data_IF_025986301227
#
_entry.id   IF_025986301227
#
_cell.length_a   1.000
_cell.length_b   1.000
_cell.length_c   1.000
_cell.angle_alpha   90.00
_cell.angle_beta   90.00
_cell.angle_gamma   90.00
#
_symmetry.space_group_name_H-M   'P 1'
#
loop_
_entity.id
_entity.type
_entity.pdbx_description
1 polymer ?
#
# COMPACT_ATOMS: atom_id res chain seq x y z
N UNK A 1 8.79 -28.45 23.52
CA UNK A 1 7.77 -28.28 22.33
C UNK A 1 7.40 -26.48 22.35
N UNK A 2 7.44 -25.66 21.56
CA UNK A 2 6.73 -24.06 21.66
C UNK A 2 5.51 -24.53 21.17
N UNK A 3 4.35 -24.58 21.76
CA UNK A 3 2.91 -24.26 21.39
C UNK A 3 3.18 -23.25 20.08
N UNK A 4 2.32 -23.20 19.13
CA UNK A 4 2.09 -21.98 18.36
C UNK A 4 0.94 -21.95 18.21
N UNK A 5 -0.08 -20.69 18.28
CA UNK A 5 -1.42 -20.72 18.05
C UNK A 5 -1.56 -20.58 16.63
N UNK A 6 -2.67 -21.27 16.41
CA UNK A 6 -2.78 -21.26 15.06
C UNK A 6 -4.51 -21.24 15.08
N UNK A 7 -4.70 -19.86 14.17
CA UNK A 7 -6.40 -19.81 13.85
C UNK A 7 -6.47 -20.99 12.74
N UNK A 8 -7.74 -21.45 13.08
CA UNK A 8 -8.86 -22.38 12.22
C UNK A 8 -9.76 -21.89 11.96
N UNK A 9 -10.11 -21.93 10.38
CA UNK A 9 -11.62 -21.69 10.41
C UNK A 9 -12.36 -22.85 9.85
N UNK A 10 -13.38 -23.28 9.87
CA UNK A 10 -14.24 -24.27 9.59
C UNK A 10 -15.43 -23.81 8.62
N UNK A 11 -16.00 -24.53 7.19
CA UNK A 11 -17.49 -23.61 6.93
C UNK A 11 -18.45 -25.41 6.53
N UNK A 12 -19.24 -24.73 7.00
CA UNK A 12 -20.45 -26.37 7.05
C UNK A 12 -21.58 -25.51 6.16
N UNK A 13 -21.90 -26.48 5.06
CA UNK A 13 -23.45 -26.09 4.68
C UNK A 13 -24.46 -26.64 5.48
N UNK A 14 -25.27 -25.73 6.08
CA UNK A 14 -26.64 -25.74 6.12
C UNK A 14 -27.47 -25.73 5.97
N UNK A 15 -28.93 -26.56 5.98
CA UNK A 15 -30.12 -26.38 5.37
C UNK A 15 -30.68 -24.90 5.70
N UNK A 16 -30.35 -24.70 6.90
CA UNK A 16 -31.36 -23.85 7.54
C UNK A 16 -30.07 -23.48 8.29
N UNK A 17 -30.00 -21.79 8.42
CA UNK A 17 -29.06 -20.89 9.54
C UNK A 17 -30.13 -21.18 10.45
N UNK A 18 -28.97 -21.95 11.74
CA UNK A 18 -29.65 -22.33 13.49
C UNK A 18 -29.62 -20.95 14.09
N UNK A 19 -31.09 -20.80 14.79
CA UNK A 19 -31.67 -19.71 15.14
C UNK A 19 -30.45 -19.02 16.04
N UNK A 20 -30.51 -17.81 16.30
CA UNK A 20 -29.23 -16.99 16.97
C UNK A 20 -28.57 -17.50 18.49
N UNK A 21 -29.90 -18.22 18.95
CA UNK A 21 -30.13 -18.89 20.64
C UNK A 21 -28.92 -20.04 20.51
N UNK A 22 -28.71 -20.74 19.71
CA UNK A 22 -27.94 -21.91 19.06
C UNK A 22 -26.53 -21.32 19.01
N UNK A 23 -26.79 -20.49 17.94
CA UNK A 23 -25.21 -20.09 17.38
C UNK A 23 -24.82 -19.67 18.73
N UNK A 24 -25.36 -18.58 19.55
CA UNK A 24 -25.03 -18.04 20.97
C UNK A 24 -24.45 -19.61 21.76
N UNK A 25 -25.21 -20.75 21.73
CA UNK A 25 -24.49 -21.45 22.57
C UNK A 25 -23.14 -22.44 21.93
N UNK A 26 -23.25 -22.32 20.92
CA UNK A 26 -22.05 -23.26 20.29
C UNK A 26 -20.97 -22.14 20.65
N UNK A 27 -21.21 -20.95 20.27
CA UNK A 27 -20.16 -19.57 21.10
C UNK A 27 -19.49 -20.23 22.30
N UNK A 28 -20.47 -20.08 22.76
CA UNK A 28 -20.41 -20.13 24.85
C UNK A 28 -19.17 -21.68 24.53
N UNK A 29 -19.81 -22.69 23.70
CA UNK A 29 -19.01 -24.25 24.24
C UNK A 29 -17.60 -23.82 23.50
N UNK A 30 -17.23 -22.87 22.49
CA UNK A 30 -16.15 -22.83 22.20
C UNK A 30 -15.15 -21.61 22.31
N UNK A 31 -15.76 -21.10 23.37
CA UNK A 31 -15.34 -19.87 23.62
C UNK A 31 -13.89 -19.67 24.86
N UNK A 32 -13.46 -20.92 24.84
CA UNK A 32 -12.05 -21.53 25.05
C UNK A 32 -10.93 -21.43 24.21
N UNK A 33 -12.01 -21.48 23.42
CA UNK A 33 -10.81 -21.59 22.16
C UNK A 33 -10.88 -19.51 21.22
N UNK A 34 -11.36 -18.61 21.83
CA UNK A 34 -11.70 -17.34 21.20
C UNK A 34 -12.36 -17.42 19.72
N UNK A 35 -13.80 -18.49 20.06
CA UNK A 35 -14.34 -18.96 18.69
C UNK A 35 -15.17 -17.58 18.46
N UNK A 36 -15.20 -17.17 17.03
CA UNK A 36 -16.14 -16.24 16.76
C UNK A 36 -17.19 -17.45 15.44
N UNK A 37 -18.37 -17.39 15.52
CA UNK A 37 -19.38 -18.10 15.01
C UNK A 37 -20.37 -17.14 14.50
N UNK A 38 -21.04 -17.48 12.99
CA UNK A 38 -21.34 -16.42 11.81
C UNK A 38 -21.62 -16.91 11.03
N UNK A 39 -22.09 -16.52 9.60
CA UNK A 39 -22.77 -17.14 8.53
C UNK A 39 -21.76 -16.96 7.47
N UNK A 40 -21.64 -17.86 6.84
CA UNK A 40 -20.84 -17.73 5.23
C UNK A 40 -21.24 -17.16 4.22
N UNK A 41 -20.57 -16.22 3.55
CA UNK A 41 -20.76 -15.69 2.55
C UNK A 41 -21.91 -16.82 1.25
N UNK A 42 -21.01 -17.71 1.47
CA UNK A 42 -21.90 -18.97 0.10
C UNK A 42 -23.09 -19.28 0.96
N UNK A 43 -23.33 -19.06 1.91
CA UNK A 43 -24.22 -19.83 2.60
C UNK A 43 -24.19 -20.87 3.67
N UNK A 44 -24.49 -20.72 4.92
CA UNK A 44 -24.24 -21.88 5.74
C UNK A 44 -23.83 -21.08 6.84
N UNK A 45 -22.54 -22.05 7.60
CA UNK A 45 -21.92 -21.74 9.17
C UNK A 45 -20.30 -21.81 9.01
N UNK A 46 -20.21 -20.79 9.47
CA UNK A 46 -18.73 -20.51 9.60
C UNK A 46 -18.65 -20.35 11.08
N UNK A 47 -17.12 -21.12 11.69
CA UNK A 47 -16.55 -21.16 12.60
C UNK A 47 -15.09 -21.31 12.61
N UNK A 48 -14.86 -19.90 13.28
CA UNK A 48 -13.02 -19.30 13.53
C UNK A 48 -12.62 -19.78 15.30
N UNK A 49 -11.55 -20.30 15.13
CA UNK A 49 -11.17 -20.82 16.52
C UNK A 49 -9.59 -20.60 16.58
N UNK A 50 -9.45 -20.04 17.62
CA UNK A 50 -7.80 -20.07 17.69
C UNK A 50 -7.53 -21.51 18.67
N UNK A 51 -6.27 -22.03 18.00
CA UNK A 51 -5.98 -23.67 18.94
C UNK A 51 -4.17 -23.33 18.93
N UNK A 52 -3.51 -24.25 20.28
CA UNK A 52 -2.15 -23.91 19.98
C UNK A 52 -1.97 -25.36 19.73
N UNK A 53 -0.84 -25.78 18.71
CA UNK A 53 -0.78 -27.02 18.63
C UNK A 53 0.92 -27.10 18.16
N UNK A 54 1.22 -28.15 18.13
CA UNK A 54 2.75 -28.47 17.85
C UNK A 54 2.53 -28.58 16.05
N UNK A 55 1.97 -28.72 15.33
CA UNK A 55 1.51 -28.39 14.21
C UNK A 55 0.63 -27.66 13.15
N UNK A 56 0.26 -27.13 12.13
CA UNK A 56 -1.40 -26.83 11.19
C UNK A 56 -1.89 -27.87 10.84
N UNK A 57 -0.99 -29.37 10.79
CA UNK A 57 -2.58 -30.15 10.08
C UNK A 57 -3.04 -31.12 12.27
N UNK A 58 -2.02 -30.56 12.97
CA UNK A 58 -2.80 -31.16 14.46
C UNK A 58 -4.13 -29.77 14.52
N UNK A 59 -3.25 -29.00 14.47
CA UNK A 59 -4.40 -27.41 14.58
C UNK A 59 -6.10 -27.78 14.28
N UNK A 60 -5.51 -27.96 12.59
CA UNK A 60 -6.41 -28.08 11.65
C UNK A 60 -7.03 -29.48 12.12
N UNK A 61 -7.00 -30.74 12.81
CA UNK A 61 -8.08 -31.55 12.88
C UNK A 61 -8.64 -31.38 14.02
N UNK A 62 -8.29 -31.08 15.43
CA UNK A 62 -8.27 -30.63 16.75
C UNK A 62 -9.77 -29.97 16.43
N UNK A 63 -9.13 -29.00 15.54
CA UNK A 63 -10.88 -27.79 15.09
C UNK A 63 -11.84 -28.36 14.65
N UNK A 64 -11.51 -28.91 13.36
CA UNK A 64 -12.35 -29.72 13.24
C UNK A 64 -13.24 -30.58 14.41
N UNK A 65 -12.85 -31.33 14.58
CA UNK A 65 -13.20 -32.58 16.08
C UNK A 65 -14.00 -31.01 17.21
N UNK A 66 -13.31 -30.37 17.56
CA UNK A 66 -13.93 -29.43 18.38
C UNK A 66 -15.42 -28.94 18.08
N UNK A 67 -15.14 -28.29 16.66
CA UNK A 67 -16.29 -27.62 16.28
C UNK A 67 -17.21 -28.76 15.94
N UNK A 68 -17.19 -29.71 15.41
CA UNK A 68 -18.09 -30.81 14.81
C UNK A 68 -18.57 -31.06 16.18
N UNK A 69 -17.75 -31.74 17.23
CA UNK A 69 -18.70 -31.31 18.96
C UNK A 69 -19.28 -30.76 19.60
N UNK A 70 -18.94 -29.17 19.35
CA UNK A 70 -19.95 -28.58 19.96
C UNK A 70 -21.55 -28.19 18.67
N UNK A 71 -21.17 -28.27 17.62
CA UNK A 71 -22.51 -28.67 17.01
C UNK A 71 -23.27 -29.61 16.62
N UNK A 72 -22.77 -30.85 16.99
CA UNK A 72 -23.59 -32.26 17.59
C UNK A 72 -24.41 -31.82 18.45
N UNK A 73 -23.69 -31.03 19.86
CA UNK A 73 -24.31 -31.17 20.89
C UNK A 73 -25.25 -30.48 21.09
N UNK A 74 -25.58 -29.47 19.85
CA UNK A 74 -26.74 -28.91 19.79
C UNK A 74 -27.31 -29.21 18.73
N UNK A 75 -27.66 -30.57 18.48
CA UNK A 75 -28.06 -31.40 17.40
C UNK A 75 -28.20 -30.53 15.98
N UNK A 76 -27.29 -29.92 15.47
CA UNK A 76 -26.52 -29.27 14.11
C UNK A 76 -25.63 -30.54 13.54
N UNK A 77 -26.69 -31.23 12.27
CA UNK A 77 -25.69 -32.27 11.78
C UNK A 77 -25.18 -31.37 10.41
N UNK A 78 -24.26 -31.10 10.36
CA UNK A 78 -23.72 -30.43 9.04
C UNK A 78 -23.26 -31.91 8.11
N UNK A 79 -24.06 -31.33 6.94
CA UNK A 79 -23.88 -32.68 5.89
C UNK A 79 -22.66 -32.55 5.17
N UNK A 80 -21.85 -31.16 4.62
CA UNK A 80 -21.10 -31.48 4.00
C UNK A 80 -20.18 -30.03 4.70
N UNK A 81 -18.79 -30.66 4.77
CA UNK A 81 -17.49 -29.21 4.65
C UNK A 81 -17.63 -28.24 3.34
N UNK A 82 -17.72 -27.33 3.62
CA UNK A 82 -17.39 -25.95 2.11
C UNK A 82 -15.77 -25.66 2.52
N UNK A 83 -15.83 -25.34 3.37
CA UNK A 83 -14.14 -24.82 3.36
C UNK A 83 -13.90 -25.17 4.67
N UNK A 84 -12.14 -24.89 4.58
CA UNK A 84 -11.11 -25.24 5.53
C UNK A 84 -10.24 -24.57 5.66
N UNK A 85 -9.39 -23.77 6.51
CA UNK A 85 -8.06 -23.06 6.38
C UNK A 85 -7.80 -23.01 8.01
N UNK A 86 -6.54 -23.01 7.61
CA UNK A 86 -4.99 -23.05 9.30
C UNK A 86 -4.52 -22.14 8.43
N UNK A 87 -4.74 -20.92 9.58
CA UNK A 87 -3.06 -19.74 9.29
C UNK A 87 -2.37 -20.04 10.84
N UNK A 88 -1.31 -19.37 10.78
CA UNK A 88 -0.50 -18.87 11.78
C UNK A 88 -1.03 -17.87 12.06
N UNK A 89 -0.91 -17.31 13.89
CA UNK A 89 -1.36 -16.33 14.34
C UNK A 89 -0.98 -14.74 13.62
N UNK A 90 0.69 -14.75 13.31
CA UNK A 90 1.01 -14.04 12.74
C UNK A 90 0.71 -13.65 11.09
N UNK A 91 0.12 -14.58 9.99
CA UNK A 91 -0.16 -14.63 8.85
C UNK A 91 -1.54 -13.99 9.06
N UNK A 92 -2.41 -14.39 9.91
CA UNK A 92 -4.15 -13.91 9.99
C UNK A 92 -4.11 -12.56 10.64
N UNK A 93 -3.10 -12.18 11.09
CA UNK A 93 -2.69 -10.72 11.98
C UNK A 93 -2.35 -10.17 10.19
N UNK A 94 -1.49 -10.44 9.27
CA UNK A 94 -1.52 -9.62 8.62
C UNK A 94 -2.49 -9.59 7.17
N UNK A 95 -3.20 -10.36 7.08
CA UNK A 95 -4.47 -10.74 6.11
C UNK A 95 -5.49 -10.06 6.96
N UNK A 96 -5.53 -9.53 8.35
CA UNK A 96 -6.61 -8.73 9.09
C UNK A 96 -6.19 -7.16 8.62
N UNK A 97 -4.89 -6.98 8.71
CA UNK A 97 -4.48 -5.58 8.57
C UNK A 97 -4.21 -4.94 6.73
N UNK A 98 -4.88 -5.94 5.97
CA UNK A 98 -4.98 -5.33 4.83
C UNK A 98 -6.35 -5.09 4.39
N UNK A 99 -6.15 -3.75 3.78
CA UNK A 99 -7.70 -2.93 3.05
C UNK A 99 -8.52 -3.69 2.62
N UNK A 100 -9.80 -4.30 3.62
CA UNK A 100 -10.97 -4.96 3.29
C UNK A 100 -11.29 -4.33 1.97
N UNK A 101 -11.40 -2.55 1.82
CA UNK A 101 -11.94 -2.23 0.27
C UNK A 101 -10.45 -1.56 -0.51
N UNK A 102 -10.49 -2.28 -1.64
CA UNK A 102 -9.42 -1.62 -2.59
C UNK A 102 -9.23 -0.58 -2.95
N UNK A 103 -8.45 0.02 -2.91
CA UNK A 103 -7.76 1.61 -2.83
C UNK A 103 -8.96 2.36 -4.16
N UNK A 104 -10.26 2.91 -3.87
CA UNK A 104 -10.49 3.76 -4.85
C UNK A 104 -9.99 4.91 -5.06
N UNK A 105 -10.11 5.57 -6.30
CA UNK A 105 -9.63 6.77 -6.97
C UNK A 105 -10.97 7.79 -7.31
N UNK A 106 -11.21 9.16 -6.94
CA UNK A 106 -12.32 9.44 -7.73
C UNK A 106 -11.01 10.87 -8.83
N UNK A 107 -11.67 11.59 -9.45
CA UNK A 107 -11.14 12.11 -10.33
C UNK A 107 -10.19 12.89 -10.74
N UNK A 108 -10.01 13.52 -8.62
CA UNK A 108 -8.58 14.18 -8.48
C UNK A 108 -7.65 12.87 -8.06
N UNK A 109 -7.99 11.87 -7.60
CA UNK A 109 -6.34 10.74 -7.57
C UNK A 109 -6.28 10.33 -8.96
N UNK A 110 -6.97 10.44 -9.83
CA UNK A 110 -6.70 10.02 -11.01
C UNK A 110 -5.88 10.77 -11.73
N UNK A 111 -6.42 12.22 -11.66
CA UNK A 111 -5.71 13.12 -11.97
C UNK A 111 -3.88 13.23 -11.45
N UNK A 112 -3.82 12.71 -10.47
CA UNK A 112 -2.73 12.61 -9.74
C UNK A 112 -2.00 11.54 -9.80
N UNK A 113 -2.61 10.06 -10.34
CA UNK A 113 -2.03 9.04 -10.92
C UNK A 113 -1.19 9.13 -12.15
N UNK A 114 -2.20 9.40 -13.16
CA UNK A 114 -1.74 9.66 -14.33
C UNK A 114 -1.17 11.19 -14.62
N UNK A 115 -0.65 11.81 -13.45
CA UNK A 115 0.29 13.25 -13.71
C UNK A 115 -0.49 14.04 -14.59
N UNK A 116 -1.63 14.38 -14.72
CA UNK A 116 -2.58 15.04 -15.05
C UNK A 116 -3.03 16.03 -14.59
N UNK A 117 -4.13 17.35 -15.24
CA UNK A 117 -4.74 18.16 -14.54
C UNK A 117 -6.18 17.42 -14.51
N UNK A 118 -7.13 17.85 -14.03
CA UNK A 118 -8.73 17.29 -13.69
C UNK A 118 -9.55 17.01 -14.54
N UNK A 119 -9.00 18.08 -15.50
CA UNK A 119 -9.83 18.13 -17.16
C UNK A 119 -9.32 17.02 -17.81
N UNK A 120 -8.10 17.06 -18.27
CA UNK A 120 -7.52 15.86 -18.64
C UNK A 120 -8.00 14.36 -18.62
N UNK A 121 -7.82 14.45 -16.91
CA UNK A 121 -7.97 13.15 -16.23
C UNK A 121 -9.60 12.57 -16.75
N UNK A 122 -10.35 13.95 -16.72
CA UNK A 122 -11.88 13.59 -17.31
C UNK A 122 -12.19 13.31 -19.17
N UNK A 123 -11.37 13.52 -19.68
CA UNK A 123 -11.18 12.98 -20.99
C UNK A 123 -10.59 11.40 -21.16
N UNK A 124 -9.99 10.97 -20.11
CA UNK A 124 -9.52 9.66 -19.80
C UNK A 124 -10.96 8.44 -19.82
N UNK A 125 -11.87 9.04 -19.02
CA UNK A 125 -12.80 8.58 -18.73
C UNK A 125 -13.49 7.05 -19.65
N UNK A 126 -13.33 7.21 -20.84
CA UNK A 126 -13.73 6.17 -21.73
C UNK A 126 -12.67 5.16 -21.78
N UNK A 127 -11.35 5.90 -21.63
CA UNK A 127 -10.40 4.26 -21.31
C UNK A 127 -10.50 3.94 -20.03
N UNK A 128 -10.89 4.67 -19.24
CA UNK A 128 -10.90 4.18 -17.50
C UNK A 128 -11.99 3.19 -17.35
N UNK A 129 -13.13 2.91 -18.04
CA UNK A 129 -14.06 2.52 -17.96
C UNK A 129 -14.30 0.85 -17.19
N UNK A 130 -13.05 0.01 -17.78
CA UNK A 130 -12.73 -1.12 -17.46
C UNK A 130 -12.70 -1.13 -16.09
N UNK A 131 -12.05 -0.07 -15.10
CA UNK A 131 -11.74 -0.18 -14.27
C UNK A 131 -12.93 0.79 -12.99
N UNK A 132 -13.80 1.18 -14.12
CA UNK A 132 -14.92 1.96 -12.96
C UNK A 132 -16.23 0.95 -12.29
N UNK A 133 -15.52 1.79 -10.83
CA UNK A 133 -16.73 0.87 -9.37
C UNK A 133 -18.32 1.48 -9.67
N UNK A 134 -18.10 2.49 -9.60
CA UNK A 134 -19.25 3.50 -9.69
C UNK A 134 -19.11 4.65 -9.77
N UNK A 135 -20.59 5.15 -11.14
CA UNK A 135 -20.95 6.38 -10.79
C UNK A 135 -21.50 6.96 -9.62
N UNK A 136 -20.78 7.71 -8.71
CA UNK A 136 -21.68 8.55 -7.92
C UNK A 136 -22.24 10.29 -8.25
N UNK A 137 -23.17 10.71 -7.43
CA UNK A 137 -23.25 12.45 -7.77
C UNK A 137 -22.12 13.38 -7.51
N UNK A 138 -21.20 12.83 -7.03
CA UNK A 138 -20.18 13.61 -7.14
C UNK A 138 -18.86 13.36 -8.18
N UNK A 139 -19.47 12.25 -9.02
CA UNK A 139 -18.48 12.01 -9.91
C UNK A 139 -17.99 10.16 -9.99
N UNK A 140 -17.14 9.97 -11.19
CA UNK A 140 -17.28 8.48 -11.58
C UNK A 140 -16.20 7.92 -10.40
N UNK A 141 -15.79 6.96 -9.83
CA UNK A 141 -14.87 6.44 -8.87
C UNK A 141 -14.55 4.87 -9.64
N UNK A 142 -13.16 4.62 -9.41
CA UNK A 142 -12.25 3.72 -10.09
C UNK A 142 -11.30 3.07 -9.22
N UNK A 143 -10.92 1.48 -9.27
CA UNK A 143 -10.40 0.60 -8.74
C UNK A 143 -8.63 1.82 -9.10
N UNK A 144 -7.93 2.10 -7.96
CA UNK A 144 -6.98 2.97 -8.24
C UNK A 144 -5.95 2.22 -8.46
N UNK A 145 -5.67 0.46 -8.38
CA UNK A 145 -4.53 -0.19 -9.10
C UNK A 145 -4.93 -0.27 -10.51
N UNK A 146 -6.40 -0.38 -10.97
CA UNK A 146 -6.12 -0.13 -13.18
C UNK A 146 -6.40 0.58 -13.20
N UNK A 147 -6.30 2.06 -12.39
CA UNK A 147 -5.38 3.64 -13.03
C UNK A 147 -4.26 3.62 -13.20
N UNK A 148 -3.32 2.81 -12.36
CA UNK A 148 -1.98 2.96 -12.26
C UNK A 148 -1.87 2.04 -13.33
N UNK A 149 -2.17 0.43 -13.53
CA UNK A 149 -2.08 0.14 -14.67
C UNK A 149 -2.16 0.73 -15.83
N UNK A 150 -3.44 1.44 -15.83
CA UNK A 150 -3.62 1.95 -17.31
C UNK A 150 -2.46 3.37 -17.84
N UNK A 151 -1.91 4.03 -16.23
CA UNK A 151 -1.05 5.22 -16.50
C UNK A 151 -0.02 4.63 -16.96
N UNK A 152 0.56 3.26 -16.65
CA UNK A 152 1.80 2.60 -16.76
C UNK A 152 1.94 1.96 -18.15
N UNK A 153 1.05 1.16 -18.49
CA UNK A 153 0.78 0.73 -19.89
C UNK A 153 0.45 1.64 -21.32
N UNK A 154 -0.91 2.29 -20.92
CA UNK A 154 -1.39 2.70 -22.33
C UNK A 154 -1.21 4.41 -22.46
N UNK A 155 -1.17 5.24 -20.99
CA UNK A 155 -0.81 6.64 -21.07
C UNK A 155 0.91 6.60 -21.40
N UNK A 156 1.55 6.22 -21.11
CA UNK A 156 3.24 5.89 -21.24
C UNK A 156 3.47 5.67 -22.28
N UNK A 157 2.89 4.84 -23.10
CA UNK A 157 3.19 4.19 -24.59
C UNK A 157 2.55 4.66 -25.52
N UNK A 158 1.70 6.24 -25.48
CA UNK A 158 1.76 6.90 -26.66
C UNK A 158 2.69 7.19 -27.92
N UNK A 159 3.39 6.56 -28.67
CA UNK A 159 4.56 7.25 -29.46
C UNK A 159 4.04 8.64 -29.84
N UNK A 160 4.80 9.55 -29.82
CA UNK A 160 3.74 10.90 -30.00
C UNK A 160 3.83 12.11 -28.77
N UNK A 161 3.45 11.41 -27.59
CA UNK A 161 3.65 12.94 -26.57
C UNK A 161 4.85 12.98 -25.93
N UNK A 162 5.52 14.01 -26.97
CA UNK A 162 6.78 14.48 -26.89
C UNK A 162 6.84 14.86 -25.60
N UNK A 163 8.26 14.37 -24.96
CA UNK A 163 8.21 14.20 -23.64
C UNK A 163 8.90 15.84 -23.94
N UNK A 164 8.40 17.24 -24.16
CA UNK A 164 9.05 18.07 -24.00
C UNK A 164 10.04 18.14 -22.95
N UNK A 165 11.01 18.24 -23.78
CA UNK A 165 12.23 18.43 -22.88
C UNK A 165 12.49 19.62 -22.29
N UNK A 166 12.64 19.41 -21.12
CA UNK A 166 12.27 20.77 -19.65
C UNK A 166 13.65 21.25 -19.76
N UNK A 167 14.00 22.56 -20.87
CA UNK A 167 15.78 22.79 -20.63
C UNK A 167 15.86 23.45 -19.38
N UNK A 168 16.44 21.91 -18.30
CA UNK A 168 16.81 22.19 -16.81
C UNK A 168 18.31 22.14 -16.69
N UNK A 169 18.74 23.14 -16.27
CA UNK A 169 20.02 23.59 -15.93
C UNK A 169 20.95 22.34 -15.39
N UNK A 170 22.50 22.32 -15.21
CA UNK A 170 23.01 20.95 -15.15
C UNK A 170 22.92 20.18 -13.46
N UNK A 171 22.45 22.01 -12.59
CA UNK A 171 21.98 21.53 -11.06
C UNK A 171 20.74 21.00 -10.64
N UNK A 172 20.02 21.64 -11.69
CA UNK A 172 18.79 21.40 -11.90
C UNK A 172 17.96 19.97 -12.34
N UNK A 173 19.39 19.58 -12.95
CA UNK A 173 18.67 17.93 -13.57
C UNK A 173 20.14 17.18 -13.04
N UNK A 174 20.83 17.73 -12.09
CA UNK A 174 21.74 16.57 -10.62
C UNK A 174 20.47 16.55 -9.30
N UNK A 175 20.02 17.38 -9.33
CA UNK A 175 19.25 17.76 -8.42
C UNK A 175 18.01 17.00 -8.35
N UNK A 176 17.42 16.51 -9.52
CA UNK A 176 15.96 15.54 -9.79
C UNK A 176 16.37 14.70 -9.78
N UNK A 177 17.73 13.86 -10.09
CA UNK A 177 17.93 12.75 -10.37
C UNK A 177 18.98 12.30 -9.28
N UNK A 178 19.16 13.26 -8.28
CA UNK A 178 19.62 13.09 -6.55
C UNK A 178 18.45 13.20 -5.79
N UNK A 179 17.31 13.36 -6.22
CA UNK A 179 16.37 12.73 -5.47
C UNK A 179 15.39 12.08 -5.78
N UNK A 180 15.01 11.37 -7.25
CA UNK A 180 15.10 10.23 -7.45
C UNK A 180 15.59 9.58 -7.16
N UNK A 181 16.79 8.95 -7.20
CA UNK A 181 17.83 8.02 -6.59
C UNK A 181 17.20 7.90 -5.40
N UNK A 182 17.91 8.53 -4.87
CA UNK A 182 17.13 8.50 -2.96
C UNK A 182 15.69 8.08 -2.47
N UNK A 183 14.60 8.77 -3.48
CA UNK A 183 13.36 8.30 -3.29
C UNK A 183 13.23 6.48 -3.27
N UNK A 184 14.23 6.01 -4.33
CA UNK A 184 14.09 4.49 -4.92
C UNK A 184 15.09 4.00 -4.05
N UNK A 185 16.26 4.46 -3.28
CA UNK A 185 16.96 3.90 -2.50
C UNK A 185 18.39 3.74 -3.22
N UNK A 186 18.30 4.00 -4.59
CA UNK A 186 19.09 3.34 -5.91
C UNK A 186 20.30 4.70 -6.02
N UNK A 187 21.41 4.17 -6.44
CA UNK A 187 22.61 4.84 -6.64
C UNK A 187 22.92 5.92 -7.49
N UNK A 188 23.06 7.15 -7.00
CA UNK A 188 23.12 8.47 -8.49
C UNK A 188 23.93 8.04 -8.94
N UNK A 189 23.71 8.37 -10.16
CA UNK A 189 23.93 7.79 -11.59
C UNK A 189 25.31 8.56 -11.92
N UNK A 190 25.87 9.63 -11.16
CA UNK A 190 26.68 10.35 -11.63
C UNK A 190 27.42 11.23 -10.22
N UNK A 191 28.99 10.75 -10.34
CA UNK A 191 29.46 11.86 -9.04
C UNK A 191 29.71 13.13 -9.33
N UNK A 192 29.24 13.94 -10.46
CA UNK A 192 29.50 15.09 -10.86
C UNK A 192 29.39 16.21 -9.42
N UNK A 193 30.16 17.11 -9.68
CA UNK A 193 29.96 18.26 -8.90
C UNK A 193 28.19 18.43 -8.36
N UNK A 194 27.37 18.88 -9.42
CA UNK A 194 26.01 18.93 -8.71
C UNK A 194 25.56 17.87 -8.25
N UNK A 195 25.81 16.87 -8.69
CA UNK A 195 25.45 15.74 -7.51
C UNK A 195 25.79 15.39 -5.99
N UNK A 196 26.89 16.03 -6.17
CA UNK A 196 27.11 16.02 -4.47
C UNK A 196 26.96 16.66 -3.92
N UNK A 197 26.61 18.23 -4.50
CA UNK A 197 26.03 19.61 -3.47
C UNK A 197 24.68 18.91 -3.72
N UNK A 198 24.08 18.09 -4.63
CA UNK A 198 22.76 18.15 -4.47
C UNK A 198 22.50 17.14 -2.97
N UNK A 199 23.16 16.32 -2.83
CA UNK A 199 22.80 15.27 -1.96
C UNK A 199 23.67 15.34 -0.96
N UNK A 200 24.73 16.23 -0.22
CA UNK A 200 25.00 17.61 0.81
C UNK A 200 23.45 17.35 1.14
N UNK A 201 22.74 18.42 0.32
CA UNK A 201 21.61 18.75 0.82
C UNK A 201 20.37 18.20 1.38
N UNK A 202 20.48 17.17 1.11
CA UNK A 202 19.74 15.79 1.33
C UNK A 202 19.98 15.08 3.14
N UNK A 203 19.02 15.29 3.51
CA UNK A 203 19.06 14.35 4.61
C UNK A 203 18.91 12.97 5.41
N UNK A 204 17.42 13.07 4.55
CA UNK A 204 16.98 11.24 4.62
C UNK A 204 15.81 11.69 3.87
N UNK A 205 14.89 10.15 3.86
CA UNK A 205 13.76 9.82 3.52
C UNK A 205 12.80 9.65 4.58
N UNK A 206 11.61 10.68 4.61
CA UNK A 206 10.63 10.77 5.65
C UNK A 206 9.54 10.10 4.40
N UNK A 207 8.49 9.11 6.10
CA UNK A 207 7.73 8.43 5.19
C UNK A 207 7.82 7.23 4.40
N UNK A 208 6.76 6.64 3.67
CA UNK A 208 6.74 6.02 2.66
C UNK A 208 7.43 5.85 1.73
N UNK A 209 9.18 6.54 1.70
CA UNK A 209 9.69 6.96 0.92
C UNK A 209 9.69 7.73 -0.25
N UNK A 210 8.56 8.38 -0.63
CA UNK A 210 8.11 9.85 -1.31
C UNK A 210 8.70 11.13 -1.18
N UNK A 211 8.79 11.11 0.01
CA UNK A 211 9.03 12.79 0.79
C UNK A 211 10.92 12.53 1.15
N UNK A 212 11.37 13.57 0.71
CA UNK A 212 12.69 13.93 1.42
C UNK A 212 12.99 14.91 1.95
N UNK A 213 13.63 14.49 2.94
CA UNK A 213 14.04 15.76 3.79
C UNK A 213 15.17 16.63 3.36
N UNK A 214 15.48 17.71 3.00
CA UNK A 214 16.48 18.63 3.07
C UNK A 214 16.78 19.56 4.27
N UNK A 215 17.98 19.81 3.99
CA UNK A 215 18.75 20.89 5.27
C UNK A 215 18.17 22.18 4.72
N UNK A 216 17.86 23.08 6.19
CA UNK A 216 18.01 24.66 5.49
C UNK A 216 18.73 24.86 4.53
N UNK A 217 18.17 25.74 3.46
CA UNK A 217 19.60 26.52 2.81
C UNK A 217 18.90 28.08 2.93
N UNK A 218 20.50 28.43 2.68
CA UNK A 218 20.16 30.20 2.24
C UNK A 218 19.60 30.64 1.73
N UNK A 219 18.37 31.24 1.42
CA UNK A 219 17.92 31.65 0.44
C UNK A 219 18.16 31.96 -1.00
N UNK A 220 19.47 32.39 -0.92
CA UNK A 220 20.39 32.66 -2.15
C UNK A 220 21.17 31.71 -2.40
N UNK A 221 20.97 30.23 -2.26
CA UNK A 221 21.94 29.23 -2.24
C UNK A 221 21.30 28.82 -3.92
N UNK A 222 22.46 28.43 -4.59
CA UNK A 222 21.71 27.75 -5.80
C UNK A 222 20.95 26.33 -5.88
N UNK A 223 20.81 25.57 -4.25
CA UNK A 223 19.95 24.98 -4.06
C UNK A 223 18.55 25.12 -4.37
N UNK A 224 17.88 26.20 -3.37
CA UNK A 224 17.31 27.10 -3.04
C UNK A 224 16.43 27.45 -4.67
N UNK A 225 17.48 28.19 -5.74
CA UNK A 225 17.26 29.03 -6.63
C UNK A 225 16.60 27.41 -7.85
N UNK A 226 17.09 26.52 -7.47
CA UNK A 226 17.46 25.33 -8.49
C UNK A 226 15.85 24.50 -7.81
N UNK A 227 15.31 24.11 -6.47
CA UNK A 227 14.24 24.02 -6.35
C UNK A 227 13.52 24.53 -6.56
N UNK A 228 13.05 26.11 -6.56
CA UNK A 228 12.22 26.98 -7.14
C UNK A 228 11.65 26.77 -8.72
N UNK A 229 12.31 26.59 -9.48
CA UNK A 229 12.69 25.99 -10.69
C UNK A 229 12.22 24.96 -11.30
N UNK A 230 12.47 23.76 -10.51
CA UNK A 230 11.98 22.44 -10.56
C UNK A 230 10.15 22.59 -9.84
N UNK A 231 9.60 23.89 -9.12
CA UNK A 231 8.62 23.60 -8.50
C UNK A 231 7.78 24.11 -9.42
N UNK A 232 8.43 25.65 -10.38
CA UNK A 232 7.56 26.31 -11.49
C UNK A 232 7.31 25.60 -12.72
N UNK A 233 8.03 24.69 -13.03
CA UNK A 233 8.05 23.29 -13.91
C UNK A 233 7.11 21.67 -13.50
N UNK A 234 6.83 22.08 -11.93
CA UNK A 234 5.82 20.96 -11.50
C UNK A 234 6.54 19.65 -11.09
N UNK A 235 8.07 19.63 -11.08
CA UNK A 235 8.74 18.55 -10.78
C UNK A 235 8.81 17.65 -9.22
N UNK A 236 8.76 18.76 -8.71
CA UNK A 236 8.85 18.77 -7.36
C UNK A 236 7.84 19.80 -6.88
N UNK A 237 7.38 19.37 -5.76
CA UNK A 237 6.37 19.85 -4.36
C UNK A 237 7.43 20.40 -3.37
N UNK A 238 7.43 21.13 -2.69
CA UNK A 238 7.58 21.57 -1.58
C UNK A 238 6.92 22.16 -0.57
N UNK A 239 7.30 21.78 1.07
CA UNK A 239 6.22 22.63 1.80
C UNK A 239 7.46 22.50 3.26
N UNK A 240 7.43 23.53 3.84
CA UNK A 240 7.77 23.93 5.26
C UNK A 240 7.72 23.02 6.51
N UNK A 241 8.84 22.64 7.16
CA UNK A 241 8.54 21.72 8.09
C UNK A 241 7.63 22.70 9.56
N UNK A 242 6.61 22.10 9.94
CA UNK A 242 6.30 22.86 11.29
C UNK A 242 6.75 22.37 12.33
N UNK A 243 6.60 22.90 13.73
CA UNK A 243 7.33 22.78 14.63
C UNK A 243 6.64 21.55 15.36
N UNK A 244 5.26 20.98 14.88
CA UNK A 244 4.76 19.99 15.59
C UNK A 244 4.92 18.64 14.86
N UNK A 245 5.55 18.69 13.68
CA UNK A 245 6.24 17.34 12.93
C UNK A 245 7.78 17.19 13.37
N UNK A 246 8.38 18.18 13.93
CA UNK A 246 9.79 18.07 14.82
C UNK A 246 10.17 17.29 15.94
N UNK A 247 8.79 17.11 16.46
CA UNK A 247 9.20 16.16 17.41
C UNK A 247 9.68 14.74 17.83
N UNK A 248 10.12 14.28 16.14
CA UNK A 248 10.54 13.01 16.08
C UNK A 248 11.99 13.48 15.38
N UNK A 249 12.42 14.84 14.97
CA UNK A 249 13.52 15.06 14.34
C UNK A 249 14.59 15.65 15.62
N UNK A 250 15.48 15.53 15.60
CA UNK A 250 16.83 16.27 16.57
C UNK A 250 16.54 17.46 16.75
N UNK A 251 16.71 18.66 17.82
CA UNK A 251 16.96 19.67 18.12
C UNK A 251 17.69 20.74 16.97
N UNK A 252 17.47 20.94 15.70
CA UNK A 252 18.27 22.20 14.73
C UNK A 252 17.21 22.15 13.50
N UNK A 253 16.00 21.67 12.97
CA UNK A 253 15.46 21.52 12.06
C UNK A 253 14.07 22.47 11.96
N UNK A 254 14.57 23.85 12.51
CA UNK A 254 12.74 25.06 12.51
C UNK A 254 12.88 25.24 10.41
N UNK A 255 13.44 25.15 10.08
CA UNK A 255 13.60 25.78 8.62
C UNK A 255 14.16 24.67 7.50
N UNK A 256 14.10 23.57 7.68
CA UNK A 256 13.96 22.50 6.87
C UNK A 256 12.99 21.97 5.97
N UNK A 257 12.96 21.34 5.04
CA UNK A 257 11.99 21.92 3.94
C UNK A 257 11.50 20.15 3.45
N UNK A 258 10.68 19.78 3.31
CA UNK A 258 10.22 18.51 2.83
C UNK A 258 9.94 18.76 1.15
N UNK A 259 10.46 17.37 0.00
CA UNK A 259 10.10 17.70 -0.92
C UNK A 259 9.52 16.52 -1.22
N UNK A 260 8.69 16.58 -2.18
CA UNK A 260 7.96 14.93 -2.72
C UNK A 260 8.46 15.43 -4.58
N UNK A 261 8.59 14.12 -4.90
CA UNK A 261 8.43 14.01 -6.35
C UNK A 261 7.37 13.97 -6.76
N UNK A 262 7.10 15.04 -7.85
CA UNK A 262 5.51 14.33 -8.83
C UNK A 262 5.92 13.13 -9.64
N UNK A 263 5.35 12.82 -9.91
CA UNK A 263 5.17 11.68 -10.88
C UNK A 263 5.76 12.23 -12.65
N UNK A 264 5.54 13.55 -12.97
CA UNK A 264 6.33 14.16 -13.91
C UNK A 264 7.93 14.64 -13.40
N UNK A 265 8.23 15.02 -12.08
CA UNK A 265 9.39 14.71 -11.87
C UNK A 265 10.03 13.17 -12.34
N UNK A 266 9.84 12.47 -11.47
CA UNK A 266 9.92 10.93 -11.83
C UNK A 266 10.40 10.58 -13.53
N UNK A 267 9.54 10.82 -13.83
CA UNK A 267 9.46 10.80 -15.70
C UNK A 267 10.76 12.03 -16.44
N UNK A 268 11.00 12.65 -15.69
CA UNK A 268 12.39 13.81 -16.03
C UNK A 268 13.72 13.34 -15.41
N UNK A 269 13.56 12.69 -14.34
CA UNK A 269 14.81 12.20 -13.48
C UNK A 269 15.25 11.63 -14.23
N UNK A 270 15.10 10.28 -15.27
CA UNK A 270 15.65 9.54 -15.76
C UNK A 270 16.26 8.67 -14.92
N UNK A 271 15.64 8.63 -13.71
CA UNK A 271 15.94 7.13 -12.75
C UNK A 271 14.44 6.40 -12.60
N UNK A 272 14.92 5.13 -12.97
CA UNK A 272 13.86 4.00 -12.93
C UNK A 272 13.58 3.43 -11.73
N UNK A 273 12.16 3.20 -11.55
CA UNK A 273 12.27 2.42 -10.15
C UNK A 273 12.62 1.09 -10.22
N UNK A 274 13.34 0.22 -8.96
CA UNK A 274 13.57 -0.92 -9.46
C UNK A 274 12.38 -1.76 -9.65
N UNK A 275 12.64 -3.03 -10.07
CA UNK A 275 12.10 -3.72 -10.65
C UNK A 275 11.13 -4.75 -9.40
N UNK A 276 10.01 -4.85 -9.06
CA UNK A 276 9.71 -5.67 -7.75
C UNK A 276 10.13 -7.07 -7.73
N UNK A 277 11.31 -7.58 -8.74
CA UNK A 277 11.96 -8.93 -8.69
C UNK A 277 13.14 -8.90 -8.42
N UNK A 278 13.49 -7.57 -8.38
CA UNK A 278 15.44 -7.86 -7.64
C UNK A 278 15.44 -7.77 -6.79
N UNK A 279 14.91 -8.18 -5.42
CA UNK A 279 15.39 -8.21 -3.87
C UNK A 279 15.30 -9.41 -4.01
N UNK A 280 16.63 -10.31 -4.41
CA UNK A 280 17.17 -11.28 -4.30
C UNK A 280 17.71 -11.47 -3.38
N UNK A 281 17.57 -12.44 -1.99
CA UNK A 281 18.16 -12.20 -0.99
C UNK A 281 20.29 -12.53 -1.35
N UNK A 282 21.09 -11.20 -1.72
CA UNK A 282 22.28 -12.16 -1.29
C UNK A 282 22.72 -11.51 0.10
N UNK A 283 23.70 -13.18 0.84
CA UNK A 283 24.49 -12.86 1.65
C UNK A 283 24.32 -12.41 3.07
N UNK A 284 24.10 -12.82 3.54
CA UNK A 284 24.94 -13.27 5.07
C UNK A 284 25.82 -14.29 5.10
N UNK A 285 26.99 -14.39 5.27
CA UNK A 285 28.05 -15.67 5.74
C UNK A 285 27.17 -16.29 7.11
#
# INVERSE_FOLDING_TARGET
MTQTSYNVRVEYDVSELPPDTIISAVHEDLSRYDASVGSSPAGGLTVRLFIEADSPVDAGTRGVEYVQGALLKHEIYPNKMSGFEVLTEDEFDRQQALPLVPELAGMAEVAQITGNTKQRASQLRPALEPYLVQELASGPVYLAEGVRRFADKEYNRTPGVRRTEIPLSPLERALLETLAATSYGTEVPSPAAGHQVAAGAIEGVIGNGHQLHLHAQPDDSDIIVALGALEEHGLVRTRQIFKKETKDLDAGHEEDLVVSLTGKGERHSGITAPSAGDAGPEGAK
#
